data_IF_338873308841
#
_entry.id   IF_338873308841
#
_cell.length_a   1.000
_cell.length_b   1.000
_cell.length_c   1.000
_cell.angle_alpha   90.00
_cell.angle_beta   90.00
_cell.angle_gamma   90.00
#
_symmetry.space_group_name_H-M   'P 1'
#
loop_
_entity.id
_entity.type
_entity.pdbx_description
1 polymer ?
#
# COMPACT_ATOMS: atom_id res chain seq x y z
N UNK A 1 1.52 3.43 21.49
CA UNK A 1 2.80 3.71 20.31
C UNK A 1 3.42 4.79 19.73
N UNK A 2 4.39 5.14 20.36
CA UNK A 2 5.45 6.29 20.62
C UNK A 2 6.26 7.21 19.12
N UNK A 3 5.81 7.82 18.37
CA UNK A 3 7.14 8.39 17.71
C UNK A 3 7.85 9.30 17.60
N UNK A 4 8.99 9.49 17.89
CA UNK A 4 9.96 10.53 17.98
C UNK A 4 10.78 11.04 16.87
N UNK A 5 10.06 11.83 15.77
CA UNK A 5 10.79 12.20 14.86
C UNK A 5 11.85 13.40 15.01
N UNK A 6 13.11 13.12 15.00
CA UNK A 6 14.32 13.80 15.19
C UNK A 6 14.71 14.92 13.44
N UNK A 7 14.74 16.02 13.71
CA UNK A 7 14.83 17.04 12.78
C UNK A 7 16.50 16.74 12.00
N UNK A 8 16.80 15.94 12.29
CA UNK A 8 18.19 15.29 11.89
C UNK A 8 18.09 14.95 10.18
N UNK A 9 18.89 14.85 8.67
CA UNK A 9 18.56 14.42 7.75
C UNK A 9 19.77 13.45 8.05
N UNK A 10 19.14 12.09 7.85
CA UNK A 10 20.74 11.22 7.31
C UNK A 10 20.38 10.36 9.07
N UNK A 11 19.50 10.76 10.15
CA UNK A 11 19.75 10.35 11.36
C UNK A 11 19.75 8.79 11.42
N UNK A 12 20.19 8.30 12.42
CA UNK A 12 19.75 6.49 12.67
C UNK A 12 18.33 6.40 12.52
N UNK A 13 17.70 5.37 12.20
CA UNK A 13 16.37 4.62 12.33
C UNK A 13 16.08 3.54 13.15
N UNK A 14 15.72 3.43 14.29
CA UNK A 14 15.59 2.65 14.91
C UNK A 14 14.15 2.46 16.01
N UNK A 15 13.70 1.12 15.93
CA UNK A 15 12.25 0.86 16.54
C UNK A 15 12.70 0.18 17.73
N UNK A 16 11.92 0.63 18.93
CA UNK A 16 12.44 0.17 19.82
C UNK A 16 10.92 -0.39 20.68
N UNK A 17 11.39 -2.08 21.32
CA UNK A 17 10.15 -2.57 21.56
C UNK A 17 9.99 -3.14 23.04
N UNK A 18 9.52 -2.49 23.97
CA UNK A 18 9.69 -2.41 25.56
C UNK A 18 8.59 -3.69 26.14
N UNK A 19 9.19 -4.94 26.40
CA UNK A 19 8.00 -6.23 27.23
C UNK A 19 7.94 -5.87 28.49
N UNK A 20 7.37 -6.05 29.07
CA UNK A 20 7.16 -6.35 30.65
C UNK A 20 8.40 -6.71 31.53
N UNK A 21 9.19 -6.09 32.61
CA UNK A 21 10.01 -6.70 33.19
C UNK A 21 11.31 -6.39 32.79
N UNK A 22 11.69 -4.98 32.44
CA UNK A 22 12.44 -4.52 31.87
C UNK A 22 13.70 -4.72 30.45
N UNK A 23 12.76 -5.82 30.05
CA UNK A 23 13.42 -6.58 28.57
C UNK A 23 13.10 -5.45 27.41
N UNK A 24 14.02 -4.96 26.81
CA UNK A 24 13.82 -3.92 25.56
C UNK A 24 14.80 -5.06 24.37
N UNK A 25 14.01 -4.50 23.20
CA UNK A 25 14.68 -5.13 21.79
C UNK A 25 14.77 -4.01 20.56
N UNK A 26 15.96 -3.70 20.34
CA UNK A 26 15.95 -2.53 19.13
C UNK A 26 16.35 -2.95 18.27
N UNK A 27 15.47 -2.81 17.40
CA UNK A 27 15.46 -2.99 15.73
C UNK A 27 16.00 -1.61 15.03
N UNK A 28 17.40 -2.21 13.53
CA UNK A 28 17.88 -0.80 13.24
C UNK A 28 17.02 -1.50 12.25
N UNK A 29 16.47 -0.22 11.60
CA UNK A 29 15.08 -0.03 10.79
C UNK A 29 15.82 0.68 9.39
N UNK A 30 17.12 1.33 9.56
CA UNK A 30 17.54 2.04 8.66
C UNK A 30 17.60 1.25 6.73
N UNK A 31 17.66 2.28 6.16
CA UNK A 31 17.46 1.46 4.83
C UNK A 31 16.31 0.21 4.51
N UNK A 32 15.91 -0.19 5.11
CA UNK A 32 14.67 -1.53 5.22
C UNK A 32 13.86 -1.04 4.73
N UNK A 33 13.29 -2.47 4.08
CA UNK A 33 11.87 -2.63 3.49
C UNK A 33 11.19 -2.72 4.64
N UNK A 34 9.74 -1.93 4.52
CA UNK A 34 8.74 -2.24 5.33
C UNK A 34 8.50 -3.79 5.88
N UNK A 35 8.32 -4.49 4.67
CA UNK A 35 7.63 -5.60 4.90
C UNK A 35 8.84 -6.61 5.48
N UNK A 36 10.31 -6.36 5.86
CA UNK A 36 11.23 -7.17 6.11
C UNK A 36 11.32 -6.31 7.98
N UNK A 37 11.15 -5.25 8.44
CA UNK A 37 10.81 -4.87 9.61
C UNK A 37 10.06 -5.47 10.32
N UNK A 38 8.19 -5.70 9.19
CA UNK A 38 7.25 -6.16 10.05
C UNK A 38 7.61 -7.83 10.44
N UNK A 39 7.95 -8.39 9.78
CA UNK A 39 8.67 -9.89 9.89
C UNK A 39 9.93 -9.91 11.25
N UNK A 40 10.73 -9.12 10.75
CA UNK A 40 11.16 -9.11 12.45
C UNK A 40 10.74 -8.72 13.49
N UNK A 41 9.70 -8.02 13.65
CA UNK A 41 9.10 -7.58 14.64
C UNK A 41 8.20 -8.48 15.17
N UNK A 42 7.24 -9.42 14.41
CA UNK A 42 6.53 -10.52 14.89
C UNK A 42 7.59 -11.54 15.30
N UNK A 43 8.71 -11.93 15.24
CA UNK A 43 9.95 -12.42 15.00
C UNK A 43 9.69 -12.15 16.72
N UNK A 44 10.60 -11.02 16.92
CA UNK A 44 10.91 -10.52 18.12
C UNK A 44 9.54 -10.94 19.48
N UNK A 45 8.36 -10.27 18.96
CA UNK A 45 7.21 -10.10 19.74
C UNK A 45 6.67 -11.65 19.91
N UNK A 46 6.51 -12.82 19.14
CA UNK A 46 6.24 -13.97 18.57
C UNK A 46 4.59 -13.52 18.59
N UNK A 47 3.87 -12.93 18.46
CA UNK A 47 2.39 -12.34 18.05
C UNK A 47 1.97 -13.27 17.87
N UNK A 48 1.00 -13.49 18.02
CA UNK A 48 -0.09 -14.76 17.43
C UNK A 48 -0.93 -14.07 16.26
N UNK A 49 -0.74 -14.05 14.97
CA UNK A 49 -1.69 -13.66 14.04
C UNK A 49 -3.44 -13.95 13.98
N UNK A 50 -4.37 -12.99 14.67
CA UNK A 50 -5.38 -13.28 14.77
C UNK A 50 -6.20 -13.43 13.45
N UNK A 51 -7.43 -14.47 13.90
CA UNK A 51 -8.15 -15.31 12.59
C UNK A 51 -8.69 -13.60 12.23
N UNK A 52 -8.98 -13.90 10.19
CA UNK A 52 -9.53 -12.70 9.76
C UNK A 52 -11.10 -12.87 10.02
N UNK A 53 -11.64 -11.78 10.34
CA UNK A 53 -13.22 -11.99 10.82
C UNK A 53 -13.69 -11.79 9.32
N UNK A 54 -14.63 -12.42 8.91
CA UNK A 54 -15.69 -12.94 7.97
C UNK A 54 -15.98 -11.62 7.29
N UNK A 55 -16.32 -10.91 7.93
CA UNK A 55 -16.99 -9.46 7.59
C UNK A 55 -16.13 -8.22 7.21
N UNK A 56 -14.48 -8.49 8.12
CA UNK A 56 -13.31 -7.80 7.17
C UNK A 56 -13.20 -8.00 5.68
N UNK A 57 -13.21 -9.27 6.10
CA UNK A 57 -12.89 -10.06 4.46
C UNK A 57 -13.64 -9.87 3.62
N UNK A 58 -14.99 -9.92 3.52
CA UNK A 58 -16.17 -9.26 2.89
C UNK A 58 -16.00 -7.83 2.33
N UNK A 59 -16.02 -7.05 3.21
CA UNK A 59 -15.63 -5.67 2.72
C UNK A 59 -14.48 -5.10 2.22
N UNK A 60 -13.28 -6.25 2.45
CA UNK A 60 -12.37 -5.53 1.47
C UNK A 60 -12.26 -6.20 0.54
N UNK A 61 -12.79 -7.61 0.05
CA UNK A 61 -13.21 -7.89 -1.35
C UNK A 61 -14.16 -6.59 -2.35
N UNK A 62 -15.26 -6.30 -1.26
CA UNK A 62 -16.26 -5.68 -2.34
C UNK A 62 -15.65 -4.11 -2.65
N UNK A 63 -14.63 -3.74 -1.98
CA UNK A 63 -13.64 -2.39 -2.09
C UNK A 63 -12.97 -3.10 -3.41
N UNK A 64 -12.08 -4.26 -3.20
CA UNK A 64 -11.49 -4.24 -4.26
C UNK A 64 -12.30 -4.69 -5.64
N UNK A 65 -13.27 -5.21 -5.64
CA UNK A 65 -13.85 -5.17 -6.98
C UNK A 65 -14.65 -4.07 -7.19
N UNK A 66 -14.95 -3.01 -6.64
CA UNK A 66 -15.34 -1.81 -6.97
C UNK A 66 -14.10 -1.11 -7.60
N UNK A 67 -13.28 -1.07 -7.15
CA UNK A 67 -11.73 -0.40 -7.42
C UNK A 67 -11.59 -1.07 -8.36
N UNK A 68 -11.34 -2.58 -9.46
CA UNK A 68 -11.41 -3.14 -10.30
C UNK A 68 -12.55 -2.32 -11.28
N UNK A 69 -13.70 -2.48 -10.97
CA UNK A 69 -15.09 -1.95 -11.59
C UNK A 69 -14.55 -0.41 -12.29
N UNK A 70 -13.99 0.58 -11.13
CA UNK A 70 -13.97 1.62 -11.81
C UNK A 70 -12.75 1.75 -12.89
N UNK A 71 -11.52 1.37 -12.61
CA UNK A 71 -10.06 1.18 -13.08
C UNK A 71 -10.34 0.45 -14.63
N UNK A 72 -11.81 -0.48 -14.49
CA UNK A 72 -11.88 -0.95 -16.19
C UNK A 72 -12.84 -0.10 -16.36
N UNK A 73 -13.57 0.74 -16.23
CA UNK A 73 -14.30 2.18 -16.43
C UNK A 73 -13.84 2.91 -17.26
N UNK A 74 -12.52 3.61 -16.18
CA UNK A 74 -11.86 4.90 -17.10
C UNK A 74 -11.00 4.43 -18.06
N UNK A 75 -10.11 2.68 -18.19
CA UNK A 75 -9.52 2.47 -19.73
C UNK A 75 -11.07 2.41 -20.45
N UNK A 76 -12.02 1.96 -20.49
CA UNK A 76 -13.37 1.98 -21.15
C UNK A 76 -13.70 3.65 -21.33
N UNK A 77 -13.65 4.05 -21.04
CA UNK A 77 -13.65 5.58 -21.28
C UNK A 77 -12.63 6.44 -22.34
N UNK A 78 -11.44 6.12 -21.58
CA UNK A 78 -10.13 6.49 -22.33
C UNK A 78 -10.26 5.84 -23.93
N UNK A 79 -10.35 4.64 -24.08
CA UNK A 79 -10.80 3.52 -25.34
C UNK A 79 -11.63 4.63 -25.96
N UNK A 80 -12.92 4.58 -25.58
CA UNK A 80 -13.72 5.40 -26.06
C UNK A 80 -13.59 6.76 -26.94
N UNK A 81 -13.24 7.41 -26.23
CA UNK A 81 -12.75 9.15 -26.76
C UNK A 81 -11.35 8.83 -27.79
N UNK A 82 -10.67 7.95 -27.55
CA UNK A 82 -9.59 7.77 -28.38
C UNK A 82 -10.28 7.18 -29.47
N UNK A 83 -11.35 6.33 -29.95
CA UNK A 83 -11.94 5.59 -31.24
C UNK A 83 -13.06 7.04 -31.60
N UNK A 84 -13.13 7.91 -30.84
CA UNK A 84 -13.84 8.85 -31.22
C UNK A 84 -13.75 10.05 -31.80
N UNK A 85 -11.99 9.97 -31.24
CA UNK A 85 -11.08 11.01 -32.14
C UNK A 85 -10.44 10.82 -33.03
N UNK A 86 -10.23 9.29 -33.08
CA UNK A 86 -10.09 8.62 -34.87
C UNK A 86 -10.52 8.33 -35.44
N UNK A 87 -12.00 8.31 -35.31
CA UNK A 87 -13.02 8.83 -36.41
C UNK A 87 -13.35 9.99 -36.75
N UNK A 88 -13.52 11.18 -36.01
CA UNK A 88 -13.49 12.39 -36.16
C UNK A 88 -12.03 12.81 -36.88
N UNK A 89 -10.34 12.56 -37.05
CA UNK A 89 -9.54 12.63 -37.94
C UNK A 89 -9.62 11.91 -39.04
N UNK A 90 -10.66 10.34 -39.59
CA UNK A 90 -11.18 9.90 -40.48
C UNK A 90 -12.50 10.56 -41.59
N UNK A 91 -13.53 11.12 -40.63
CA UNK A 91 -14.21 12.33 -40.98
C UNK A 91 -13.76 13.32 -41.58
N UNK A 92 -12.99 14.08 -41.02
CA UNK A 92 -12.32 15.70 -41.13
C UNK A 92 -11.31 15.28 -42.40
N UNK A 93 -11.48 14.07 -43.37
CA UNK A 93 -9.99 14.31 -44.16
C UNK A 93 -8.91 14.74 -44.12
N UNK A 94 -8.33 15.18 -43.09
CA UNK A 94 -7.03 15.76 -42.47
C UNK A 94 -6.26 14.44 -42.78
N UNK A 95 -5.98 13.44 -43.58
CA UNK A 95 -4.20 12.53 -43.70
C UNK A 95 -3.26 13.54 -43.26
N UNK A 96 -2.69 13.08 -42.71
CA UNK A 96 -1.48 13.39 -42.16
C UNK A 96 -0.71 13.59 -43.43
#
# INVERSE_FOLDING_TARGET
MEVIQKQVIGGPATLVIEFKGDRKETIDVQHRHESDIIKEVIQVTKAKQLPINPEDNRLANEYLEDKQKKLVGEANKMARRAAKKEQEKLESGVTA
#
